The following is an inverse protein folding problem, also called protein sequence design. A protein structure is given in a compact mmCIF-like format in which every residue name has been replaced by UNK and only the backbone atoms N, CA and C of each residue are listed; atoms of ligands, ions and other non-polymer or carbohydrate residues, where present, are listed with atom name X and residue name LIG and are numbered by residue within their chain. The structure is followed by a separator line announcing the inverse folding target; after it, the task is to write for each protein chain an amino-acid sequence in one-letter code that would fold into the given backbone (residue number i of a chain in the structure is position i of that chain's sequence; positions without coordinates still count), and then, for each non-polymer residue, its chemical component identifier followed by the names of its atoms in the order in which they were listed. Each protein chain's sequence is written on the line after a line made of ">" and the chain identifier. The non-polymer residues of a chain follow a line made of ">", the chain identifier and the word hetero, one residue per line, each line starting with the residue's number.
data_IF_515202108793
#
_entry.id   IF_515202108793
#
_cell.length_a   1.000
_cell.length_b   1.000
_cell.length_c   1.000
_cell.angle_alpha   90.00
_cell.angle_beta   90.00
_cell.angle_gamma   90.00
#
_symmetry.space_group_name_H-M   'P 1'
#
loop_
_entity.id
_entity.type
_entity.pdbx_description
1 polymer ?
#
# COMPACT_ATOMS: atom_id res chain seq x y z
N UNK A 1 -14.89 -16.69 8.64
CA UNK A 1 -13.69 -15.73 8.23
C UNK A 1 -14.23 -15.18 7.15
N UNK A 2 -13.58 -13.91 7.92
CA UNK A 2 -13.91 -12.61 6.85
C UNK A 2 -12.95 -12.17 5.82
N UNK A 3 -14.06 -11.78 4.74
CA UNK A 3 -13.63 -11.65 3.45
C UNK A 3 -13.00 -10.50 2.51
N UNK A 4 -13.50 -9.00 3.45
CA UNK A 4 -13.41 -7.56 2.71
C UNK A 4 -13.06 -6.73 4.28
N UNK A 5 -12.01 -6.95 4.84
CA UNK A 5 -11.69 -6.26 5.72
C UNK A 5 -10.50 -6.10 5.33
N UNK A 6 -9.73 -4.92 5.62
CA UNK A 6 -8.43 -4.16 5.50
C UNK A 6 -8.02 -3.38 6.86
N UNK A 7 -6.35 -3.61 7.01
CA UNK A 7 -6.28 -2.98 7.84
C UNK A 7 -5.54 -1.37 7.24
N UNK A 8 -6.27 -0.79 8.10
CA UNK A 8 -6.04 0.77 7.58
C UNK A 8 -5.52 1.88 8.89
N UNK A 9 -4.56 1.25 10.02
CA UNK A 9 -4.36 1.51 11.00
C UNK A 9 -2.87 1.24 11.81
N UNK A 10 -2.17 2.07 12.09
CA UNK A 10 -0.60 1.84 12.84
C UNK A 10 -0.44 0.97 13.49
N UNK A 11 -0.65 -0.80 13.25
CA UNK A 11 -0.68 -1.28 13.61
C UNK A 11 0.77 -2.34 13.57
N UNK A 12 1.94 -1.81 13.31
CA UNK A 12 2.77 -2.39 13.00
C UNK A 12 4.16 -3.07 13.75
N UNK A 13 4.49 -4.15 13.47
CA UNK A 13 5.25 -5.29 13.70
C UNK A 13 6.32 -4.81 13.61
N UNK A 14 7.41 -4.05 14.31
CA UNK A 14 8.62 -3.43 13.74
C UNK A 14 9.78 -3.26 15.15
N UNK A 15 10.88 -3.05 14.31
CA UNK A 15 12.21 -3.49 15.13
C UNK A 15 12.60 -1.68 15.70
N UNK A 16 12.85 -1.80 16.89
CA UNK A 16 13.12 -0.60 17.81
C UNK A 16 13.83 0.57 16.96
N UNK A 17 14.29 0.02 15.99
CA UNK A 17 15.34 0.85 15.06
C UNK A 17 14.24 1.24 14.18
N UNK A 18 14.13 0.21 13.30
CA UNK A 18 12.38 0.95 12.16
C UNK A 18 11.34 1.87 12.83
N UNK A 19 11.05 1.58 13.90
CA UNK A 19 9.71 2.26 14.85
C UNK A 19 10.18 3.95 14.31
N UNK A 20 11.51 4.63 14.54
CA UNK A 20 11.73 5.84 14.20
C UNK A 20 10.97 6.09 12.74
N UNK A 21 11.45 5.84 11.76
CA UNK A 21 10.57 5.95 10.22
C UNK A 21 9.36 6.01 10.09
N UNK A 22 8.61 5.51 11.04
CA UNK A 22 7.09 5.58 10.97
C UNK A 22 6.55 6.51 11.98
N UNK A 23 7.46 7.42 12.53
CA UNK A 23 6.71 8.04 13.82
C UNK A 23 6.37 10.02 12.99
N UNK A 24 6.88 9.94 11.59
CA UNK A 24 6.31 11.20 10.70
C UNK A 24 4.64 10.90 10.51
N UNK A 25 3.88 11.78 10.70
CA UNK A 25 2.15 11.82 10.37
C UNK A 25 2.09 11.31 8.94
N UNK A 26 2.89 11.73 8.06
CA UNK A 26 2.63 11.36 6.43
C UNK A 26 2.82 10.41 6.15
N UNK A 27 3.56 9.29 6.74
CA UNK A 27 3.86 7.73 6.95
C UNK A 27 2.54 6.81 7.83
N UNK A 28 2.45 7.67 8.55
CA UNK A 28 0.97 6.93 8.92
C UNK A 28 -0.13 6.77 8.23
N UNK A 29 -0.16 8.45 7.88
CA UNK A 29 -1.85 8.89 7.11
C UNK A 29 -1.60 8.00 5.98
N UNK A 30 -0.08 7.66 5.14
CA UNK A 30 0.14 6.85 3.87
C UNK A 30 -0.86 5.11 4.16
N UNK A 31 -1.00 5.14 5.72
CA UNK A 31 -1.75 3.61 5.66
C UNK A 31 -2.76 3.33 5.41
N UNK A 32 -3.37 4.53 5.41
CA UNK A 32 -4.99 4.69 5.37
C UNK A 32 -5.28 5.23 3.94
N UNK A 33 -4.48 5.80 3.45
CA UNK A 33 -4.66 6.26 1.95
C UNK A 33 -4.33 4.99 1.39
N UNK A 34 -3.57 3.97 1.16
CA UNK A 34 -2.99 3.22 0.33
C UNK A 34 -3.96 1.50 0.75
N UNK A 35 -5.09 2.19 1.92
CA UNK A 35 -6.16 1.32 2.66
C UNK A 35 -7.09 1.84 1.90
N UNK A 36 -7.34 2.73 1.40
CA UNK A 36 -8.82 3.71 0.76
C UNK A 36 -8.75 3.01 -0.55
N UNK A 37 -7.22 3.22 -1.39
CA UNK A 37 -7.14 2.83 -2.37
C UNK A 37 -7.24 1.69 -3.08
N UNK A 38 -7.01 1.13 -1.80
CA UNK A 38 -7.34 -0.50 -2.24
C UNK A 38 -8.45 -1.27 -2.27
N UNK A 39 -9.12 -0.29 -1.12
CA UNK A 39 -10.83 -0.43 -1.38
C UNK A 39 -11.44 0.19 -2.29
N UNK A 40 -11.35 1.39 -2.86
CA UNK A 40 -12.03 1.94 -3.90
C UNK A 40 -11.80 1.16 -5.70
N UNK A 41 -10.22 0.51 -5.40
CA UNK A 41 -10.08 -0.51 -6.70
C UNK A 41 -10.93 -2.33 -6.55
N UNK A 42 -10.98 -2.69 -5.41
CA UNK A 42 -11.81 -3.63 -5.19
C UNK A 42 -13.42 -3.30 -5.54
N UNK A 43 -13.78 -2.02 -5.32
CA UNK A 43 -14.97 -2.26 -5.21
C UNK A 43 -15.19 -1.63 -6.69
N UNK A 44 -14.84 -1.15 -7.34
CA UNK A 44 -14.71 -0.92 -9.39
C UNK A 44 -14.26 -1.78 -9.92
N UNK A 45 -13.82 -3.04 -9.28
CA UNK A 45 -13.30 -4.10 -10.15
C UNK A 45 -14.56 -5.49 -10.15
N UNK A 46 -15.08 -5.25 -8.95
CA UNK A 46 -15.56 -6.83 -8.40
C UNK A 46 -15.10 -7.58 -8.18
N UNK A 47 -13.56 -7.22 -7.28
CA UNK A 47 -12.14 -7.77 -6.82
C UNK A 47 -12.62 -7.83 -5.10
N UNK A 48 -12.16 -8.95 -4.33
CA UNK A 48 -11.98 -8.84 -2.89
C UNK A 48 -10.28 -8.33 -2.57
N UNK A 49 -9.89 -8.01 -1.32
CA UNK A 49 -8.66 -7.26 -1.14
C UNK A 49 -7.93 -8.71 -0.87
N UNK A 50 -8.30 -10.16 -0.46
CA UNK A 50 -7.47 -11.52 -0.76
C UNK A 50 -7.29 -11.61 -2.44
N UNK A 51 -7.95 -11.72 -3.53
CA UNK A 51 -7.23 -11.63 -4.46
C UNK A 51 -6.65 -10.80 -5.21
N UNK A 52 -6.68 -9.74 -4.94
CA UNK A 52 -5.27 -8.51 -4.87
C UNK A 52 -4.23 -8.97 -4.67
N UNK A 53 -3.76 -9.18 -3.30
CA UNK A 53 -2.64 -10.15 -2.69
C UNK A 53 -2.39 -11.30 -3.44
N UNK A 54 -3.21 -12.37 -3.70
CA UNK A 54 -2.76 -13.63 -4.11
C UNK A 54 -2.90 -13.95 -5.63
N UNK A 55 -3.69 -12.83 -6.37
CA UNK A 55 -2.95 -12.84 -7.96
C UNK A 55 -1.98 -12.20 -8.30
N UNK A 56 -0.82 -12.86 -8.62
CA UNK A 56 0.40 -11.40 -9.26
C UNK A 56 -0.06 -10.83 -10.24
N UNK A 57 -1.21 -11.01 -11.49
CA UNK A 57 -0.94 -10.16 -12.26
C UNK A 57 -2.43 -9.29 -11.98
N UNK A 58 -3.50 -9.43 -11.07
CA UNK A 58 -4.00 -8.25 -10.58
C UNK A 58 -3.50 -7.74 -9.62
N UNK A 59 -2.42 -7.61 -8.65
CA UNK A 59 -1.67 -7.20 -7.69
C UNK A 59 -0.35 -6.39 -8.69
N UNK A 60 -0.04 -6.72 -9.46
CA UNK A 60 0.27 -5.56 -10.60
C UNK A 60 0.03 -4.66 -11.00
N UNK A 61 -1.55 -4.73 -11.31
CA UNK A 61 -2.40 -3.96 -11.81
C UNK A 61 -2.92 -2.71 -11.02
N UNK A 62 -3.14 -3.48 -9.47
CA UNK A 62 -3.46 -2.62 -8.41
C UNK A 62 -2.03 -1.55 -8.66
N UNK A 63 -0.77 -2.23 -8.15
CA UNK A 63 0.53 -1.31 -8.10
C UNK A 63 0.64 -0.46 -9.27
N UNK A 64 0.37 -0.98 -10.86
CA UNK A 64 0.54 0.44 -11.65
C UNK A 64 -0.35 1.42 -11.12
N UNK A 65 -1.60 0.80 -10.67
CA UNK A 65 -2.30 2.57 -10.35
C UNK A 65 -1.85 3.26 -9.05
N UNK A 66 -1.49 2.58 -8.31
CA UNK A 66 -1.18 3.71 -7.03
C UNK A 66 0.10 4.56 -7.54
N UNK A 67 1.06 3.89 -8.16
CA UNK A 67 2.49 4.13 -9.30
C UNK A 67 1.64 5.55 -10.18
N UNK A 68 0.42 5.36 -10.74
CA UNK A 68 0.34 6.60 -11.54
C UNK A 68 -0.53 7.67 -11.00
N UNK A 69 -1.28 7.11 -9.43
CA UNK A 69 -1.17 7.87 -8.40
C UNK A 69 -0.40 8.68 -7.64
N UNK A 70 0.91 8.35 -7.94
CA UNK A 70 2.04 9.14 -7.22
C UNK A 70 2.78 8.38 -6.08
N UNK A 71 2.15 7.40 -5.71
CA UNK A 71 2.32 6.47 -4.31
C UNK A 71 4.10 5.62 -5.11
N UNK A 72 5.43 5.78 -3.98
CA UNK A 72 6.14 5.30 -4.26
C UNK A 72 6.09 3.73 -3.33
N UNK A 73 6.22 2.70 -4.33
CA UNK A 73 6.06 1.40 -3.75
C UNK A 73 7.19 0.74 -3.91
N UNK A 74 8.54 1.71 -4.47
CA UNK A 74 9.56 1.32 -4.39
C UNK A 74 10.38 2.10 -3.96
N UNK A 75 11.89 1.38 -3.21
CA UNK A 75 12.77 2.56 -3.30
C UNK A 75 13.35 2.81 -4.57
N UNK A 76 13.68 3.90 -4.69
CA UNK A 76 14.24 4.60 -5.63
C UNK A 76 15.22 4.01 -6.24
N UNK A 77 15.98 3.46 -7.41
CA UNK A 77 17.49 3.35 -7.99
C UNK A 77 18.29 4.64 -7.35
N UNK A 78 19.28 4.18 -6.64
CA UNK A 78 20.36 5.71 -5.82
C UNK A 78 20.93 6.00 -7.08
N UNK A 79 20.86 5.22 -8.65
CA UNK A 79 21.76 5.72 -9.59
C UNK A 79 20.94 6.21 -10.81
N UNK A 80 19.35 6.44 -10.19
CA UNK A 80 18.42 7.10 -11.34
C UNK A 80 17.87 7.92 -10.93
N UNK A 81 17.68 8.42 -9.29
CA UNK A 81 16.91 9.39 -9.29
C UNK A 81 17.11 11.06 -9.60
N UNK A 82 16.73 11.80 -9.92
CA UNK A 82 17.18 13.31 -9.82
C UNK A 82 17.11 13.73 -8.81
N UNK A 83 18.19 14.61 -8.63
CA UNK A 83 18.12 15.12 -7.73
C UNK A 83 17.44 16.58 -7.76
#
# INVERSE_FOLDING_TARGET
>A
RVEKLLAAAKNLGVTHITNGCYRLHPVEWNIGEAAGLAAAWCIRRNQTPRQVRNTPAILEEFQRELQRQGLEIRWPDPLRSPL
#
